data_IF_250914460390
#
_entry.id   IF_250914460390
#
_cell.length_a   1.000
_cell.length_b   1.000
_cell.length_c   1.000
_cell.angle_alpha   90.00
_cell.angle_beta   90.00
_cell.angle_gamma   90.00
#
_symmetry.space_group_name_H-M   'P 1'
#
loop_
_entity.id
_entity.type
_entity.pdbx_description
1 polymer ?
#
# COMPACT_ATOMS: atom_id res chain seq x y z
N UNK A 1 -30.63 -44.33 32.94
CA UNK A 1 -29.49 -45.23 34.00
C UNK A 1 -29.28 -46.07 33.25
N UNK A 2 -28.02 -46.26 33.16
CA UNK A 2 -27.43 -47.49 32.58
C UNK A 2 -25.71 -47.27 32.60
N UNK A 3 -25.22 -48.05 33.20
CA UNK A 3 -23.29 -47.38 32.97
C UNK A 3 -22.44 -47.60 32.18
N UNK A 4 -21.41 -47.23 31.66
CA UNK A 4 -19.95 -47.33 31.42
C UNK A 4 -19.45 -48.54 30.11
N UNK A 5 -18.57 -48.44 29.78
CA UNK A 5 -17.00 -48.43 30.21
C UNK A 5 -16.18 -47.27 29.46
N UNK A 6 -15.17 -46.62 30.03
CA UNK A 6 -13.95 -45.91 30.15
C UNK A 6 -13.29 -46.90 29.54
N UNK A 7 -12.73 -46.72 28.51
CA UNK A 7 -11.33 -47.06 27.83
C UNK A 7 -9.96 -46.25 28.20
N UNK A 8 -9.37 -47.40 29.06
CA UNK A 8 -8.12 -47.24 29.51
C UNK A 8 -7.12 -47.42 28.42
N UNK A 9 -5.74 -46.57 27.93
CA UNK A 9 -4.84 -47.04 26.82
C UNK A 9 -3.44 -47.38 27.84
N UNK A 10 -2.90 -48.62 28.14
CA UNK A 10 -1.59 -48.37 28.30
C UNK A 10 -0.17 -47.69 27.92
N UNK A 11 -0.01 -46.97 28.72
CA UNK A 11 1.66 -46.38 28.36
C UNK A 11 2.32 -47.48 28.66
N UNK A 12 3.36 -47.93 27.11
CA UNK A 12 4.34 -48.94 27.52
C UNK A 12 5.67 -48.53 26.95
N UNK A 13 7.07 -47.79 28.13
CA UNK A 13 8.23 -47.47 27.61
C UNK A 13 9.48 -48.80 26.87
N UNK A 14 9.96 -48.05 25.97
CA UNK A 14 11.60 -48.86 25.52
C UNK A 14 12.14 -47.61 24.91
N UNK A 15 13.07 -46.92 25.50
CA UNK A 15 14.45 -47.94 25.73
C UNK A 15 14.75 -48.29 23.95
N UNK A 16 16.15 -48.01 23.26
CA UNK A 16 17.43 -47.41 23.92
C UNK A 16 17.76 -47.66 22.26
N UNK A 17 19.14 -47.26 22.10
CA UNK A 17 20.52 -47.23 21.15
C UNK A 17 19.37 -47.30 19.64
N UNK A 18 20.42 -45.99 18.69
CA UNK A 18 22.03 -45.69 18.95
C UNK A 18 22.16 -46.21 17.43
N UNK A 19 22.96 -45.01 16.86
CA UNK A 19 23.75 -44.70 15.59
C UNK A 19 23.80 -43.37 15.47
N UNK A 20 25.09 -43.12 15.89
CA UNK A 20 25.80 -41.96 15.13
C UNK A 20 26.08 -42.81 13.93
N UNK A 21 25.78 -41.72 12.58
CA UNK A 21 25.92 -41.81 11.47
C UNK A 21 26.75 -40.52 11.48
N UNK A 22 28.06 -41.00 11.42
CA UNK A 22 29.10 -39.86 10.95
C UNK A 22 28.68 -39.58 8.99
N UNK A 23 28.15 -38.49 8.44
CA UNK A 23 27.78 -37.97 7.49
C UNK A 23 28.98 -36.95 7.08
N UNK A 24 30.40 -37.50 7.05
CA UNK A 24 31.40 -36.21 6.26
C UNK A 24 30.73 -35.87 4.71
N UNK A 25 30.91 -34.75 4.68
CA UNK A 25 31.34 -34.05 2.83
C UNK A 25 29.92 -34.23 2.09
N UNK A 26 29.49 -33.07 2.15
CA UNK A 26 28.87 -32.34 0.68
C UNK A 26 28.99 -31.31 1.59
N UNK A 27 30.22 -30.43 1.49
CA UNK A 27 29.85 -28.71 1.67
C UNK A 27 29.89 -28.50 -0.26
N UNK A 28 28.77 -28.48 -0.52
CA UNK A 28 28.09 -27.39 -1.59
C UNK A 28 28.52 -26.19 -1.76
N UNK A 29 29.63 -25.88 -2.27
CA UNK A 29 30.12 -24.43 -2.87
C UNK A 29 29.10 -23.73 -3.31
N UNK A 30 27.98 -23.21 -2.21
CA UNK A 30 27.04 -22.29 -3.54
C UNK A 30 27.79 -21.18 -3.55
N UNK A 31 27.97 -21.26 -5.08
CA UNK A 31 28.53 -20.17 -5.71
C UNK A 31 27.87 -19.38 -5.15
N UNK A 32 27.68 -18.52 -4.35
CA UNK A 32 27.27 -17.08 -4.51
C UNK A 32 27.80 -16.39 -5.61
N UNK A 33 26.99 -16.48 -6.30
CA UNK A 33 27.73 -15.64 -7.40
C UNK A 33 27.98 -14.13 -7.41
N UNK A 34 29.14 -13.95 -7.01
CA UNK A 34 30.00 -12.62 -7.35
C UNK A 34 29.78 -12.06 -8.91
N UNK A 35 28.89 -11.34 -8.97
CA UNK A 35 28.83 -11.01 -10.32
C UNK A 35 27.06 -9.52 -9.90
N UNK A 36 28.26 -8.18 -10.24
CA UNK A 36 27.49 -7.25 -10.17
C UNK A 36 26.96 -6.66 -8.83
N UNK A 37 26.93 -5.47 -8.02
CA UNK A 37 26.82 -4.85 -7.38
C UNK A 37 26.48 -3.45 -8.36
N UNK A 38 26.10 -3.41 -9.37
CA UNK A 38 25.04 -2.90 -9.99
C UNK A 38 23.83 -3.21 -10.63
N UNK A 39 22.92 -3.76 -9.97
CA UNK A 39 21.22 -3.36 -9.88
C UNK A 39 21.03 -2.37 -8.95
N UNK A 40 21.35 -1.02 -9.49
CA UNK A 40 20.43 0.29 -9.26
C UNK A 40 19.26 -0.07 -9.59
N UNK A 41 18.38 -0.01 -8.63
CA UNK A 41 17.36 -0.11 -9.03
C UNK A 41 16.61 0.24 -10.25
N UNK A 42 16.75 -0.31 -11.69
CA UNK A 42 16.77 1.07 -12.97
C UNK A 42 15.24 1.87 -12.26
N UNK A 43 15.34 3.02 -12.46
CA UNK A 43 13.73 3.78 -11.98
C UNK A 43 13.22 3.43 -13.00
N UNK A 44 11.60 3.73 -12.72
CA UNK A 44 10.64 2.92 -13.01
C UNK A 44 10.57 3.54 -14.39
N UNK A 45 10.67 2.89 -15.44
CA UNK A 45 10.78 3.34 -17.34
C UNK A 45 9.29 3.60 -17.62
N UNK A 46 8.29 3.19 -17.10
CA UNK A 46 7.03 3.40 -17.97
C UNK A 46 5.68 3.65 -16.40
N UNK A 47 4.83 4.83 -16.79
CA UNK A 47 3.44 4.40 -16.17
C UNK A 47 2.74 3.43 -16.43
N UNK A 48 1.85 2.70 -15.72
CA UNK A 48 1.34 1.66 -16.02
C UNK A 48 0.44 2.19 -16.57
N UNK A 49 -0.76 3.11 -16.14
CA UNK A 49 -1.59 3.63 -17.35
C UNK A 49 -1.43 3.76 -18.70
N UNK A 50 -0.48 4.07 -19.14
CA UNK A 50 0.51 4.30 -20.60
C UNK A 50 0.26 2.87 -21.35
N UNK A 51 0.69 1.85 -20.18
CA UNK A 51 0.79 0.16 -20.42
C UNK A 51 -0.99 0.03 -21.15
N UNK A 52 -1.71 0.79 -20.21
CA UNK A 52 -3.15 0.13 -19.88
C UNK A 52 -3.71 1.01 -21.70
N UNK A 53 -3.04 2.07 -21.72
CA UNK A 53 -3.71 3.21 -22.18
C UNK A 53 -3.66 2.88 -24.24
N UNK A 54 -2.07 1.94 -23.92
CA UNK A 54 -1.74 2.19 -25.20
C UNK A 54 -0.68 0.68 -25.46
N UNK A 55 -1.72 -0.47 -24.94
CA UNK A 55 -1.39 -2.16 -25.04
C UNK A 55 -0.59 -2.48 -25.98
N UNK A 56 -0.96 -2.07 -27.42
CA UNK A 56 -0.43 -2.81 -28.30
C UNK A 56 1.03 -2.35 -28.58
N UNK A 57 1.41 -1.24 -28.13
CA UNK A 57 2.54 -0.71 -28.24
C UNK A 57 3.71 -1.36 -27.04
N UNK A 58 3.23 -2.35 -26.77
CA UNK A 58 3.87 -2.52 -25.18
C UNK A 58 4.21 -3.97 -25.02
N UNK A 59 3.32 -4.84 -26.09
CA UNK A 59 3.21 -6.46 -26.82
C UNK A 59 5.08 -6.88 -26.44
N UNK A 60 5.29 -7.83 -26.18
CA UNK A 60 6.66 -8.20 -25.91
C UNK A 60 7.63 -7.42 -25.17
N UNK A 61 7.12 -6.12 -24.53
CA UNK A 61 8.48 -5.30 -23.76
C UNK A 61 7.99 -5.23 -22.87
N UNK A 62 9.78 -5.17 -22.15
CA UNK A 62 9.64 -5.33 -20.74
C UNK A 62 9.53 -4.04 -20.36
N UNK A 63 8.55 -3.71 -19.15
CA UNK A 63 8.47 -2.63 -18.49
C UNK A 63 8.56 -2.70 -17.38
N UNK A 64 8.96 -1.43 -16.62
CA UNK A 64 9.41 -1.51 -14.99
C UNK A 64 8.41 -0.16 -14.32
N UNK A 65 7.81 -0.17 -13.05
CA UNK A 65 6.57 0.33 -12.66
C UNK A 65 6.50 -0.26 -10.99
N UNK A 66 6.01 1.04 -10.31
CA UNK A 66 5.78 0.53 -9.24
C UNK A 66 4.17 0.47 -8.65
N UNK A 67 3.85 -0.80 -7.94
CA UNK A 67 2.52 -1.53 -7.58
C UNK A 67 2.64 -1.21 -6.11
N UNK A 68 1.45 -0.53 -5.78
CA UNK A 68 1.03 -0.97 -4.24
C UNK A 68 -0.24 -2.43 -4.24
N UNK A 69 0.40 -3.12 -3.52
CA UNK A 69 -0.21 -4.13 -2.98
C UNK A 69 -1.64 -4.15 -2.74
N UNK A 70 -2.73 -4.66 -3.76
CA UNK A 70 -4.08 -4.87 -2.46
C UNK A 70 -3.88 -6.20 -2.41
N UNK A 71 -4.30 -7.30 -3.52
CA UNK A 71 -4.55 -8.87 -2.98
C UNK A 71 -3.98 -9.58 -4.44
N UNK A 72 -3.29 -10.95 -3.72
CA UNK A 72 -3.59 -12.32 -4.83
C UNK A 72 -5.27 -12.27 -4.96
N UNK A 73 -5.27 -12.32 -6.32
CA UNK A 73 -6.37 -13.22 -6.77
C UNK A 73 -5.70 -14.63 -7.08
N UNK A 74 -6.97 -15.84 -6.61
CA UNK A 74 -6.84 -17.36 -7.12
C UNK A 74 -7.74 -17.15 -8.18
N UNK A 75 -8.97 -16.56 -7.89
CA UNK A 75 -10.25 -16.96 -8.73
C UNK A 75 -10.35 -15.92 -10.17
N UNK A 76 -9.39 -16.25 -10.27
CA UNK A 76 -9.40 -14.82 -11.89
C UNK A 76 -9.91 -16.17 -13.09
N UNK A 77 -10.56 -15.69 -14.35
CA UNK A 77 -10.68 -16.24 -15.26
C UNK A 77 -9.90 -16.18 -16.37
N UNK A 78 -8.60 -17.22 -16.47
CA UNK A 78 -7.63 -17.05 -17.67
C UNK A 78 -8.01 -16.92 -18.96
N UNK A 79 -9.66 -17.44 -19.43
CA UNK A 79 -9.92 -17.30 -20.73
C UNK A 79 -9.18 -17.73 -21.57
N UNK A 80 -8.64 -17.52 -22.56
CA UNK A 80 -8.05 -18.53 -23.69
C UNK A 80 -6.67 -17.94 -23.58
N UNK A 81 -5.97 -17.25 -22.48
CA UNK A 81 -4.97 -16.60 -22.23
C UNK A 81 -4.18 -17.68 -22.08
N UNK A 82 -2.34 -17.73 -21.89
CA UNK A 82 -1.21 -18.12 -21.31
C UNK A 82 -1.32 -18.53 -19.72
N UNK A 83 -2.09 -17.26 -19.30
CA UNK A 83 -2.25 -17.22 -17.94
C UNK A 83 -2.85 -18.14 -17.17
N UNK A 84 -3.15 -19.49 -17.35
CA UNK A 84 -3.56 -20.01 -16.38
C UNK A 84 -3.05 -20.47 -15.11
N UNK A 85 -4.20 -20.61 -13.56
CA UNK A 85 -4.23 -20.21 -12.75
C UNK A 85 -3.46 -21.95 -12.63
N UNK A 86 -2.92 -22.52 -13.21
CA UNK A 86 -2.37 -23.75 -12.23
C UNK A 86 -1.08 -23.51 -12.45
N UNK A 87 -0.43 -22.60 -13.43
CA UNK A 87 1.07 -21.99 -13.61
C UNK A 87 1.22 -19.97 -13.21
N UNK A 88 -0.02 -19.62 -12.71
CA UNK A 88 0.09 -18.40 -12.80
C UNK A 88 -0.80 -18.44 -11.35
N UNK A 89 -0.44 -17.31 -10.43
CA UNK A 89 -1.00 -16.04 -9.42
C UNK A 89 -1.28 -14.77 -10.05
N UNK A 90 -2.74 -14.51 -10.00
CA UNK A 90 -2.69 -12.56 -10.66
C UNK A 90 -2.79 -12.07 -9.21
N UNK A 91 -2.18 -10.87 -9.44
CA UNK A 91 -1.91 -10.16 -8.11
C UNK A 91 -2.96 -8.59 -8.61
N UNK A 92 -3.59 -7.55 -8.02
CA UNK A 92 -4.11 -7.02 -7.90
C UNK A 92 -3.33 -6.21 -7.35
N UNK A 93 -3.28 -4.83 -7.65
CA UNK A 93 -2.84 -3.56 -6.99
C UNK A 93 -3.10 -2.28 -7.69
N UNK A 94 -2.47 -1.01 -6.83
CA UNK A 94 -2.78 0.54 -7.88
C UNK A 94 -1.43 0.80 -8.26
N UNK A 95 -1.50 1.53 -9.10
CA UNK A 95 0.16 2.82 -9.66
C UNK A 95 -0.48 3.60 -8.47
N UNK A 96 1.38 4.19 -8.39
CA UNK A 96 1.45 5.38 -7.86
C UNK A 96 0.68 6.72 -7.93
N UNK A 97 0.03 6.77 -9.27
CA UNK A 97 -1.02 7.70 -9.60
C UNK A 97 -1.99 7.52 -9.22
N UNK A 98 -2.76 6.33 -8.72
CA UNK A 98 -3.90 6.31 -8.19
C UNK A 98 -3.68 7.17 -6.60
N UNK A 99 -5.08 7.62 -6.48
CA UNK A 99 -5.22 8.12 -5.09
C UNK A 99 -6.17 7.34 -4.26
N UNK A 100 -5.46 6.88 -3.10
CA UNK A 100 -6.09 5.79 -2.34
C UNK A 100 -7.32 6.51 -1.78
N UNK A 101 -7.51 7.41 -1.38
CA UNK A 101 -8.42 8.76 -0.27
C UNK A 101 -9.73 9.08 -1.41
N UNK A 102 -9.86 8.69 -2.71
CA UNK A 102 -11.11 8.63 -3.29
C UNK A 102 -11.42 7.31 -3.73
N UNK A 103 -12.54 7.13 -3.61
CA UNK A 103 -13.08 5.99 -3.28
C UNK A 103 -13.10 5.02 -4.93
N UNK A 104 -13.98 5.96 -5.55
CA UNK A 104 -13.48 5.09 -6.85
C UNK A 104 -12.81 4.43 -7.52
N UNK A 105 -11.29 5.39 -7.03
CA UNK A 105 -9.95 4.53 -7.48
C UNK A 105 -9.25 3.42 -6.50
N UNK A 106 -9.73 3.78 -5.15
CA UNK A 106 -9.83 3.03 -4.31
C UNK A 106 -10.41 1.30 -4.27
N UNK A 107 -11.55 1.70 -4.88
CA UNK A 107 -12.69 0.23 -4.59
C UNK A 107 -12.00 -0.40 -6.52
N UNK A 108 -11.13 -0.08 -7.48
CA UNK A 108 -10.85 -0.37 -8.83
C UNK A 108 -9.28 0.26 -8.77
N UNK A 109 -8.46 -1.02 -8.17
CA UNK A 109 -7.21 -1.05 -8.84
C UNK A 109 -6.62 -1.61 -9.99
N UNK A 110 -5.94 -0.91 -11.07
CA UNK A 110 -6.06 -0.78 -12.13
C UNK A 110 -4.77 -1.95 -13.07
N UNK A 111 -4.28 -1.83 -11.09
CA UNK A 111 -2.94 -2.84 -12.03
C UNK A 111 -3.22 -4.80 -11.64
N UNK A 112 -3.61 -5.48 -12.78
CA UNK A 112 -3.82 -6.40 -13.11
C UNK A 112 -2.22 -7.24 -13.75
N UNK A 113 -1.65 -7.94 -12.85
CA UNK A 113 -0.13 -8.87 -13.28
C UNK A 113 -0.11 -10.13 -12.54
N UNK A 114 0.65 -11.31 -13.59
CA UNK A 114 0.59 -12.17 -13.08
C UNK A 114 1.78 -12.80 -12.76
N UNK A 115 2.20 -13.44 -11.86
CA UNK A 115 3.21 -14.48 -10.91
C UNK A 115 3.34 -16.05 -11.58
N UNK A 116 4.43 -16.21 -11.55
CA UNK A 116 4.64 -17.78 -11.90
C UNK A 116 4.63 -18.41 -10.73
N UNK A 117 3.79 -19.33 -10.46
CA UNK A 117 3.51 -19.68 -9.28
C UNK A 117 4.95 -20.68 -8.45
N UNK A 118 5.78 -21.17 -9.55
CA UNK A 118 6.73 -22.29 -9.10
C UNK A 118 8.36 -20.84 -9.16
N UNK A 119 8.18 -20.29 -8.21
CA UNK A 119 9.90 -19.31 -7.88
C UNK A 119 8.97 -18.31 -6.38
N UNK A 120 10.63 -17.64 -6.41
CA UNK A 120 10.52 -16.99 -5.20
C UNK A 120 9.78 -15.63 -5.50
N UNK A 121 9.51 -15.14 -6.61
CA UNK A 121 8.03 -14.18 -6.64
C UNK A 121 6.81 -14.55 -5.98
N UNK A 122 6.26 -15.71 -6.15
CA UNK A 122 5.31 -16.10 -6.08
C UNK A 122 5.30 -16.25 -4.13
N UNK A 123 6.62 -16.69 -3.69
CA UNK A 123 7.03 -16.82 -1.86
C UNK A 123 6.58 -15.30 -1.57
N UNK A 124 7.44 -14.29 -2.41
CA UNK A 124 7.41 -13.13 -1.86
C UNK A 124 5.94 -11.92 -1.81
N UNK A 125 4.86 -12.83 -3.08
CA UNK A 125 3.99 -11.78 -3.05
C UNK A 125 2.95 -12.70 -2.60
N UNK A 126 3.17 -13.11 -1.74
CA UNK A 126 2.46 -14.82 -0.87
C UNK A 126 2.73 -13.82 1.09
N UNK A 127 3.50 -13.35 1.02
CA UNK A 127 4.44 -13.06 2.07
C UNK A 127 3.81 -11.39 2.60
N UNK A 128 3.68 -10.77 1.06
CA UNK A 128 3.03 -9.40 1.23
C UNK A 128 1.65 -9.03 2.38
N UNK A 129 2.28 -7.81 2.97
CA UNK A 129 0.47 -7.36 3.69
C UNK A 129 0.13 -6.12 2.48
N UNK A 130 -1.36 -6.04 2.57
CA UNK A 130 -1.89 -5.23 2.02
C UNK A 130 -1.37 -3.52 2.17
N UNK A 131 -1.49 -2.94 1.08
CA UNK A 131 -0.79 -1.73 1.04
C UNK A 131 0.84 -2.04 0.70
N UNK A 132 1.44 -2.76 0.67
CA UNK A 132 2.97 -2.80 0.37
C UNK A 132 3.49 -1.91 -1.06
N UNK A 133 4.25 -1.67 -0.48
CA UNK A 133 4.83 -1.12 -2.25
C UNK A 133 6.25 -1.87 -2.84
N UNK A 134 5.91 -2.15 -4.30
CA UNK A 134 7.15 -3.32 -4.95
C UNK A 134 7.16 -2.60 -6.29
N UNK A 135 8.43 -2.48 -6.06
CA UNK A 135 8.61 -2.13 -8.06
C UNK A 135 8.91 -3.70 -8.34
N UNK A 136 8.34 -3.66 -9.68
CA UNK A 136 8.24 -4.95 -10.34
C UNK A 136 8.27 -4.70 -11.96
N UNK A 137 9.55 -5.17 -12.70
CA UNK A 137 9.86 -5.45 -13.68
C UNK A 137 8.99 -6.45 -14.79
N UNK A 138 8.06 -6.57 -15.35
CA UNK A 138 7.20 -7.20 -16.42
C UNK A 138 7.44 -7.31 -17.41
N UNK A 139 6.78 -8.41 -18.12
CA UNK A 139 7.14 -8.23 -20.00
C UNK A 139 5.04 -8.71 -19.84
N UNK A 140 4.89 -7.30 -21.04
CA UNK A 140 3.92 -7.60 -21.46
C UNK A 140 3.71 -8.87 -22.76
N UNK A 141 2.93 -10.30 -21.78
CA UNK A 141 3.29 -11.44 -22.90
C UNK A 141 1.55 -11.50 -24.12
N UNK A 142 1.12 -11.09 -23.91
CA UNK A 142 -0.73 -10.98 -24.39
C UNK A 142 -1.40 -9.67 -23.91
N UNK A 143 -2.53 -9.78 -25.26
CA UNK A 143 -3.21 -9.07 -25.09
C UNK A 143 -4.89 -9.32 -25.12
N UNK A 144 -5.70 -9.16 -23.85
CA UNK A 144 -6.84 -9.19 -23.91
C UNK A 144 -7.73 -8.92 -23.23
N UNK A 145 -8.82 -8.79 -24.61
CA UNK A 145 -9.75 -8.11 -24.38
C UNK A 145 -9.59 -6.14 -23.71
N UNK A 146 -8.54 -5.83 -24.69
CA UNK A 146 -7.86 -5.04 -24.60
C UNK A 146 -7.28 -4.05 -22.98
N UNK A 147 -6.82 -5.44 -22.66
CA UNK A 147 -6.57 -4.71 -21.63
C UNK A 147 -4.51 -5.53 -21.92
N UNK A 148 -3.33 -5.28 -21.07
CA UNK A 148 -2.18 -6.28 -21.05
C UNK A 148 -1.99 -7.24 -19.93
N UNK A 149 -1.80 -8.21 -20.30
CA UNK A 149 -1.47 -9.47 -19.23
C UNK A 149 -0.08 -9.62 -19.59
N UNK A 150 0.76 -8.97 -18.53
CA UNK A 150 2.09 -8.88 -17.87
C UNK A 150 2.21 -9.96 -16.90
N UNK A 151 3.65 -10.61 -17.20
CA UNK A 151 4.48 -11.50 -16.43
C UNK A 151 5.56 -10.73 -15.67
N UNK A 152 5.25 -11.02 -14.28
CA UNK A 152 6.45 -10.53 -13.52
C UNK A 152 7.75 -11.04 -13.33
N UNK A 153 8.82 -11.11 -13.48
CA UNK A 153 10.22 -11.49 -13.68
C UNK A 153 10.78 -11.08 -13.05
N UNK A 154 10.99 -9.51 -12.40
CA UNK A 154 11.37 -9.20 -11.10
C UNK A 154 10.57 -8.40 -10.21
N UNK A 155 10.72 -8.87 -8.54
CA UNK A 155 10.32 -7.75 -7.48
C UNK A 155 11.05 -7.12 -6.72
N UNK A 156 10.74 -6.16 -5.97
CA UNK A 156 11.72 -5.73 -5.39
C UNK A 156 10.92 -4.92 -4.30
N UNK A 157 10.37 -5.30 -3.45
CA UNK A 157 9.62 -4.11 -1.83
C UNK A 157 10.58 -3.40 -1.52
N UNK A 158 9.40 -2.28 -1.77
CA UNK A 158 9.78 -0.82 -1.08
C UNK A 158 9.52 -0.33 0.36
N UNK A 159 10.97 0.41 0.78
CA UNK A 159 10.24 1.15 2.55
C UNK A 159 9.18 1.50 2.66
N UNK A 160 8.76 2.53 1.75
CA UNK A 160 8.15 3.78 1.37
C UNK A 160 6.44 2.98 1.02
N UNK A 161 5.75 3.20 1.54
CA UNK A 161 4.11 3.21 1.15
C UNK A 161 2.96 4.04 1.54
N UNK A 162 1.85 3.97 1.52
CA UNK A 162 0.38 4.81 1.75
C UNK A 162 -0.35 3.37 2.79
N UNK A 163 -0.06 3.33 4.41
CA UNK A 163 -1.06 2.36 4.98
C UNK A 163 -2.31 2.32 5.20
N UNK A 164 -2.78 1.80 5.21
CA UNK A 164 -4.49 2.38 5.31
C UNK A 164 -4.73 2.82 6.58
N UNK A 165 -4.50 3.30 7.53
CA UNK A 165 -4.24 4.62 8.11
C UNK A 165 -3.71 6.02 7.72
N UNK A 166 -3.30 6.07 6.87
CA UNK A 166 -3.04 7.12 6.23
C UNK A 166 -3.75 7.57 4.98
N UNK A 167 -4.16 6.97 4.94
CA UNK A 167 -5.44 6.92 3.42
C UNK A 167 -6.98 7.07 4.13
N UNK A 168 -6.89 6.62 5.47
CA UNK A 168 -8.21 7.37 6.18
C UNK A 168 -8.34 8.49 6.98
N UNK A 169 -7.19 8.68 7.14
CA UNK A 169 -6.74 10.09 7.57
C UNK A 169 -7.05 10.99 6.52
N UNK A 170 -6.60 10.94 5.53
CA UNK A 170 -6.69 11.54 3.69
C UNK A 170 -7.83 12.05 3.69
N UNK A 171 -8.58 10.95 3.82
CA UNK A 171 -10.00 10.85 3.33
C UNK A 171 -11.06 12.06 4.69
N UNK A 172 -10.56 11.67 5.80
CA UNK A 172 -11.26 12.77 6.98
C UNK A 172 -10.37 14.27 7.03
N UNK A 173 -9.22 14.20 6.38
CA UNK A 173 -8.78 15.18 6.23
C UNK A 173 -9.95 15.88 5.03
N UNK A 174 -10.14 15.50 3.86
CA UNK A 174 -10.84 16.20 2.76
C UNK A 174 -12.38 16.72 3.24
N UNK A 175 -12.73 15.77 4.20
CA UNK A 175 -14.33 15.92 5.15
C UNK A 175 -14.14 17.12 5.91
N UNK A 176 -13.18 17.12 6.76
CA UNK A 176 -12.93 18.35 7.56
C UNK A 176 -12.76 20.03 6.64
N UNK A 177 -11.84 19.67 5.02
CA UNK A 177 -11.75 20.88 4.60
C UNK A 177 -13.07 21.18 3.87
N UNK A 178 -14.00 20.28 3.16
CA UNK A 178 -15.22 20.54 2.73
C UNK A 178 -16.21 20.87 3.76
N UNK A 179 -16.17 20.74 4.95
CA UNK A 179 -17.09 21.10 6.04
C UNK A 179 -16.50 22.83 6.72
N UNK A 180 -15.10 23.24 5.99
CA UNK A 180 -14.06 24.54 6.60
C UNK A 180 -13.89 24.09 8.10
N UNK A 181 -13.46 23.03 8.52
CA UNK A 181 -12.61 22.97 9.96
C UNK A 181 -11.36 22.99 9.71
N UNK A 182 -10.87 23.76 8.98
CA UNK A 182 -9.29 23.50 8.32
C UNK A 182 -8.25 23.54 9.86
N UNK A 183 -8.81 23.77 10.78
CA UNK A 183 -7.57 23.28 12.11
C UNK A 183 -8.03 21.53 12.22
N UNK A 184 -9.10 20.90 11.98
CA UNK A 184 -9.16 19.40 12.55
C UNK A 184 -8.37 18.54 10.92
N UNK A 185 -8.80 19.49 9.82
CA UNK A 185 -8.45 18.93 8.71
C UNK A 185 -6.70 18.89 8.92
N UNK A 186 -5.95 19.98 9.06
CA UNK A 186 -4.80 19.75 9.12
C UNK A 186 -3.99 18.92 9.89
N UNK A 187 -5.01 18.56 11.17
CA UNK A 187 -4.52 17.62 12.35
C UNK A 187 -4.54 16.18 11.76
N UNK A 188 -5.61 15.70 10.49
CA UNK A 188 -5.41 14.95 10.39
C UNK A 188 -4.60 14.50 8.61
N UNK A 189 -3.97 15.74 7.95
CA UNK A 189 -2.96 15.60 7.60
C UNK A 189 -1.54 14.87 8.37
N UNK A 190 -1.67 15.51 9.31
CA UNK A 190 -0.45 15.33 10.11
C UNK A 190 -0.46 14.02 10.36
N UNK A 191 -1.22 13.56 10.73
CA UNK A 191 -1.49 12.06 11.28
C UNK A 191 -1.50 11.23 9.55
N UNK A 192 -1.77 11.46 8.61
CA UNK A 192 -1.48 10.47 7.57
C UNK A 192 -0.26 10.60 6.92
N UNK A 193 0.45 11.48 7.16
CA UNK A 193 2.32 12.16 6.64
C UNK A 193 3.35 11.24 7.83
N UNK A 194 2.38 10.63 9.07
CA UNK A 194 3.34 10.09 10.39
C UNK A 194 4.01 8.61 9.49
N UNK A 195 3.00 7.94 8.77
CA UNK A 195 3.75 6.83 7.68
C UNK A 195 4.90 7.27 7.10
N UNK A 196 5.78 6.58 6.43
CA UNK A 196 6.89 6.83 5.60
C UNK A 196 5.79 6.36 4.14
N UNK A 197 5.38 7.58 3.52
CA UNK A 197 4.40 7.90 2.78
C UNK A 197 5.07 7.88 1.25
N UNK A 198 5.37 7.27 0.03
CA UNK A 198 5.92 7.87 -0.80
C UNK A 198 5.88 9.75 -1.02
N UNK A 199 7.31 9.80 -1.54
CA UNK A 199 7.37 11.44 -1.50
C UNK A 199 6.34 12.52 -2.75
N UNK A 200 6.02 11.27 -3.49
CA UNK A 200 4.73 12.34 -4.31
C UNK A 200 3.08 12.75 -3.63
N UNK A 201 2.65 11.52 -2.44
CA UNK A 201 1.93 11.53 -2.17
C UNK A 201 2.29 12.66 -0.50
N UNK A 202 3.74 12.57 -0.16
CA UNK A 202 4.01 13.55 0.78
C UNK A 202 3.65 15.09 0.29
N UNK A 203 4.27 15.01 -0.85
CA UNK A 203 4.11 16.16 -1.37
C UNK A 203 2.80 16.87 -1.59
N UNK A 204 1.94 16.35 -2.04
CA UNK A 204 0.31 16.40 -2.03
C UNK A 204 -0.36 16.73 -0.78
N UNK A 205 0.07 15.65 0.21
CA UNK A 205 -0.33 15.86 1.62
C UNK A 205 -0.19 17.12 2.12
N UNK A 206 1.04 17.07 2.21
CA UNK A 206 2.11 18.83 2.61
C UNK A 206 1.28 20.15 1.72
N UNK A 207 0.72 20.28 0.76
CA UNK A 207 0.00 21.02 -0.06
C UNK A 207 -1.36 20.95 0.57
N UNK A 208 -2.16 20.12 0.93
CA UNK A 208 -3.21 20.04 1.79
C UNK A 208 -3.53 20.73 2.65
N UNK A 209 -1.96 20.30 3.43
CA UNK A 209 -1.65 20.76 4.64
C UNK A 209 -1.70 22.41 5.04
N UNK A 210 -0.87 23.20 4.07
CA UNK A 210 -0.05 24.73 3.52
C UNK A 210 -2.12 25.38 3.46
N UNK A 211 -2.31 25.06 2.55
CA UNK A 211 -3.76 25.42 2.49
C UNK A 211 -4.49 25.33 3.82
N UNK A 212 -4.81 24.87 4.64
CA UNK A 212 -5.76 24.25 5.68
C UNK A 212 -5.00 25.21 6.74
N UNK A 213 -3.78 25.80 6.65
CA UNK A 213 -3.19 26.92 7.45
C UNK A 213 -3.35 28.21 6.96
N UNK A 214 -3.33 28.10 5.72
CA UNK A 214 -3.46 29.74 5.42
C UNK A 214 -5.26 30.26 5.80
N UNK A 215 -5.71 29.16 5.22
CA UNK A 215 -7.74 29.46 5.61
C UNK A 215 -7.46 29.39 7.08
N UNK A 216 -7.03 28.86 7.35
CA UNK A 216 -7.32 28.82 9.35
C UNK A 216 -6.57 30.47 9.42
N UNK A 217 -5.76 31.26 9.10
CA UNK A 217 -4.81 32.84 9.30
C UNK A 217 -6.12 33.80 8.70
N UNK A 218 -6.58 33.32 7.66
CA UNK A 218 -7.42 33.80 7.08
C UNK A 218 -9.13 34.20 8.17
N UNK A 219 -9.33 33.26 8.24
CA UNK A 219 -10.53 32.77 9.27
C UNK A 219 -10.32 33.87 10.74
N UNK A 220 -8.99 33.29 11.27
CA UNK A 220 -8.96 33.68 12.37
C UNK A 220 -8.40 35.82 12.42
N UNK A 221 -8.32 35.97 11.32
CA UNK A 221 -8.08 37.17 10.98
C UNK A 221 -9.19 38.41 10.63
N UNK A 222 -9.99 37.86 10.00
CA UNK A 222 -11.56 38.08 9.96
C UNK A 222 -12.84 38.16 11.13
N UNK A 223 -12.32 37.21 11.58
CA UNK A 223 -12.80 37.57 13.56
C UNK A 223 -11.83 39.01 13.94
N UNK A 224 -11.82 39.86 13.49
CA UNK A 224 -11.76 41.31 13.99
C UNK A 224 -12.76 41.45 15.40
N UNK A 225 -12.23 41.82 16.67
CA UNK A 225 -13.13 42.28 17.76
C UNK A 225 -14.00 43.21 17.37
N UNK A 226 -15.37 42.58 17.93
CA UNK A 226 -16.38 43.99 17.84
C UNK A 226 -16.19 44.41 18.62
N UNK A 227 -17.01 45.38 18.40
CA UNK A 227 -16.21 47.38 18.40
C UNK A 227 -16.73 46.71 20.18
N UNK A 228 -15.17 47.58 20.69
CA UNK A 228 -15.22 47.50 22.31
C UNK A 228 -16.50 48.69 22.79
N UNK A 229 -17.76 48.03 22.71
CA UNK A 229 -18.85 48.96 23.24
C UNK A 229 -18.75 49.63 24.73
N UNK A 230 -18.62 51.16 24.72
CA UNK A 230 -18.96 52.19 25.28
C UNK A 230 -18.64 51.61 26.59
N UNK A 231 -18.29 51.94 27.11
CA UNK A 231 -18.48 52.05 29.07
C UNK A 231 -19.38 53.27 29.07
N UNK A 232 -20.31 52.80 29.18
CA UNK A 232 -21.73 53.35 30.08
C UNK A 232 -21.24 54.10 31.02
N UNK A 233 -21.32 55.56 30.66
CA UNK A 233 -21.83 56.94 31.55
C UNK A 233 -21.77 56.48 33.27
N UNK A 234 -20.88 56.21 34.15
CA UNK A 234 -21.76 55.81 35.59
C UNK A 234 -22.44 57.04 35.92
N UNK A 235 -24.18 57.41 36.29
CA UNK A 235 -24.88 58.30 36.43
C UNK A 235 -24.79 58.28 38.18
N UNK A 236 -24.04 59.05 38.64
CA UNK A 236 -24.12 58.90 40.36
C UNK A 236 -22.98 59.51 41.14
N UNK A 237 -22.94 61.37 40.88
CA UNK A 237 -22.47 61.80 42.08
C UNK A 237 -22.89 62.94 42.23
N UNK A 238 -23.50 63.02 43.14
CA UNK A 238 -24.64 63.68 43.66
C UNK A 238 -24.21 64.92 44.59
N UNK A 239 -23.67 66.09 44.49
CA UNK A 239 -23.45 67.14 45.51
C UNK A 239 -24.01 66.87 46.41
N UNK A 240 -23.29 66.94 47.60
CA UNK A 240 -24.18 67.47 48.96
C UNK A 240 -23.47 68.81 49.38
N UNK A 241 -24.20 69.81 49.48
CA UNK A 241 -23.98 71.05 49.84
C UNK A 241 -24.26 71.17 51.26
#
# INVERSE_FOLDING_TARGET
MSPHPRFAAPLAPCALLGLLALLAIGAGTVVAGRGDDRSAAAEPSESWDEVVREPVGFLGRTVRFVVQFHSLDERWNPYVTRFGPRDYVALNGWTDEQRLWIRSEYDDPVVRIFVRRDGGLAALFAGLEGHERVAVTCVVRELFAGRPWAEVVEATKLAEYVPEGSVLHAIRALDFMALELFELAAGQVDRALDAPVPERVRAELEGWRERCLAEKRVKNGRRIPAPSGARKPHPGARRRE
#
